data_IF_327897350803
#
_entry.id   IF_327897350803
#
_cell.length_a   1.000
_cell.length_b   1.000
_cell.length_c   1.000
_cell.angle_alpha   90.00
_cell.angle_beta   90.00
_cell.angle_gamma   90.00
#
_symmetry.space_group_name_H-M   'P 1'
#
loop_
_entity.id
_entity.type
_entity.pdbx_description
1 polymer ?
#
# COMPACT_ATOMS: atom_id res chain seq x y z
N UNK A 1 15.89 9.58 -5.21
CA UNK A 1 15.14 9.46 -4.04
C UNK A 1 14.22 8.38 -4.45
N UNK A 2 13.07 8.73 -4.88
CA UNK A 2 12.02 7.86 -5.32
C UNK A 2 12.34 6.39 -5.42
N UNK A 3 12.97 6.36 -6.53
CA UNK A 3 13.32 5.15 -6.67
C UNK A 3 14.22 4.11 -5.83
N UNK A 4 14.91 4.46 -5.30
CA UNK A 4 15.38 3.67 -4.24
C UNK A 4 14.08 3.34 -2.92
N UNK A 5 13.52 4.78 -2.56
CA UNK A 5 12.64 4.37 -1.66
C UNK A 5 11.77 3.39 -2.04
N UNK A 6 11.35 3.68 -3.30
CA UNK A 6 9.97 2.10 -3.94
C UNK A 6 10.97 1.35 -3.68
N UNK A 7 11.78 1.05 -4.27
CA UNK A 7 12.42 0.02 -4.34
C UNK A 7 12.46 -0.78 -2.86
N UNK A 8 12.71 0.12 -2.07
CA UNK A 8 13.51 -0.65 -0.35
C UNK A 8 12.53 -0.66 0.10
N UNK A 9 11.39 0.07 -0.08
CA UNK A 9 9.65 -0.34 0.56
C UNK A 9 9.05 -1.57 -0.06
N UNK A 10 9.52 -1.95 -1.10
CA UNK A 10 9.33 -3.02 -1.82
C UNK A 10 10.07 -4.33 -1.49
N UNK A 11 11.26 -4.17 -1.34
CA UNK A 11 11.97 -5.48 -0.76
C UNK A 11 11.44 -5.73 0.74
N UNK A 12 11.64 -4.75 1.22
CA UNK A 12 11.37 -4.93 3.14
C UNK A 12 9.61 -5.71 3.22
N UNK A 13 8.84 -5.13 2.51
CA UNK A 13 7.54 -5.52 2.56
C UNK A 13 7.33 -7.42 2.20
N UNK A 14 7.81 -7.07 0.55
CA UNK A 14 7.36 -8.24 0.42
C UNK A 14 8.35 -9.59 0.75
N UNK A 15 9.74 -9.25 1.32
CA UNK A 15 10.80 -10.13 1.84
C UNK A 15 10.13 -10.80 3.36
N UNK A 16 8.89 -9.99 3.79
CA UNK A 16 8.84 -10.03 5.11
C UNK A 16 7.42 -10.68 4.77
N UNK A 17 6.73 -10.79 4.06
CA UNK A 17 4.96 -11.10 3.50
C UNK A 17 5.60 -12.74 2.62
N UNK A 18 6.60 -12.89 1.83
CA UNK A 18 6.98 -14.50 1.85
C UNK A 18 7.60 -15.04 2.68
N UNK A 19 8.30 -14.80 3.77
CA UNK A 19 8.70 -15.19 4.93
C UNK A 19 7.64 -15.76 5.73
N UNK A 20 7.03 -14.86 6.03
CA UNK A 20 5.30 -14.96 6.58
C UNK A 20 4.57 -16.32 6.07
N UNK A 21 4.24 -16.04 4.83
CA UNK A 21 3.31 -17.06 4.03
C UNK A 21 4.51 -18.41 4.25
N UNK A 22 5.84 -18.64 3.66
CA UNK A 22 6.60 -19.99 3.95
C UNK A 22 6.22 -20.44 5.60
N UNK A 23 6.45 -19.46 6.37
CA UNK A 23 6.20 -20.00 7.98
C UNK A 23 4.87 -20.28 7.90
N UNK A 24 3.98 -19.97 7.61
CA UNK A 24 2.21 -20.10 7.48
C UNK A 24 2.28 -21.49 7.01
N UNK A 25 2.84 -21.53 6.02
CA UNK A 25 2.81 -23.13 5.23
C UNK A 25 3.53 -23.99 5.64
N UNK A 26 4.45 -23.84 6.30
CA UNK A 26 5.34 -25.11 7.27
C UNK A 26 4.45 -25.77 8.38
N UNK A 27 4.13 -24.28 9.11
CA UNK A 27 3.54 -24.56 10.08
C UNK A 27 2.12 -25.01 9.95
N UNK A 28 0.91 -25.01 9.31
CA UNK A 28 -0.30 -25.47 9.12
C UNK A 28 0.01 -26.45 7.45
N UNK A 29 0.59 -26.96 6.77
CA UNK A 29 1.01 -27.37 5.79
C UNK A 29 0.24 -27.00 4.86
N UNK A 30 -0.51 -27.81 3.44
CA UNK A 30 -0.93 -27.18 2.00
C UNK A 30 -2.14 -26.86 2.73
N UNK A 31 -3.01 -25.61 1.94
CA UNK A 31 -3.90 -24.94 1.98
C UNK A 31 -4.87 -25.53 0.62
N UNK A 32 -5.59 -26.03 0.29
CA UNK A 32 -6.49 -25.71 -1.03
C UNK A 32 -6.82 -24.12 -1.06
N UNK A 33 -6.83 -23.90 -2.28
CA UNK A 33 -7.38 -22.21 -2.92
C UNK A 33 -6.12 -21.23 -2.26
N UNK A 34 -7.09 -19.64 -2.47
CA UNK A 34 -6.35 -18.69 -1.78
C UNK A 34 -6.64 -18.09 -0.80
N UNK A 35 -7.65 -18.71 0.21
CA UNK A 35 -7.92 -18.15 1.45
C UNK A 35 -6.49 -17.61 2.15
N UNK A 36 -5.41 -18.38 2.59
CA UNK A 36 -4.65 -17.69 3.49
C UNK A 36 -3.89 -16.54 2.80
N UNK A 37 -3.82 -16.92 1.73
CA UNK A 37 -3.46 -15.43 0.73
C UNK A 37 -4.08 -14.20 1.46
N UNK A 38 -5.36 -14.57 0.70
CA UNK A 38 -6.13 -13.59 1.27
C UNK A 38 -6.23 -12.96 2.09
N UNK A 39 -6.55 -13.71 3.80
CA UNK A 39 -6.52 -13.94 5.32
C UNK A 39 -4.75 -13.46 5.27
N UNK A 40 -3.96 -13.59 4.90
CA UNK A 40 -2.50 -12.90 5.57
C UNK A 40 -3.17 -11.31 4.64
N UNK A 41 -3.01 -11.06 3.43
CA UNK A 41 -3.13 -9.79 2.65
C UNK A 41 -3.77 -8.98 3.11
N UNK A 42 -5.33 -9.56 3.96
CA UNK A 42 -6.05 -8.40 4.88
C UNK A 42 -5.29 -8.45 6.32
N UNK A 43 -4.74 -8.95 7.06
CA UNK A 43 -3.89 -8.75 7.98
C UNK A 43 -3.00 -8.11 7.85
N UNK A 44 -2.00 -7.54 6.74
CA UNK A 44 -1.08 -7.33 6.99
C UNK A 44 -1.58 -5.55 5.90
N UNK A 45 -2.16 -5.96 4.82
CA UNK A 45 -2.51 -4.76 4.33
C UNK A 45 -3.62 -4.08 5.47
N UNK A 46 -4.74 -4.91 6.00
CA UNK A 46 -5.35 -4.03 7.07
C UNK A 46 -4.56 -3.22 8.39
N UNK A 47 -3.19 -3.95 8.66
CA UNK A 47 -2.47 -3.00 9.47
C UNK A 47 -1.67 -2.00 9.29
N UNK A 48 -1.44 -2.43 7.41
CA UNK A 48 -0.89 -0.72 6.91
C UNK A 48 -2.15 0.32 6.98
N UNK A 49 -3.36 -0.42 6.41
CA UNK A 49 -4.08 0.80 6.28
C UNK A 49 -4.60 1.46 7.58
N UNK A 50 -4.44 0.86 8.92
CA UNK A 50 -4.71 1.28 9.95
C UNK A 50 -3.06 2.15 10.64
N UNK A 51 -2.37 1.97 10.26
CA UNK A 51 -0.87 3.19 10.32
C UNK A 51 -0.89 3.99 9.68
N UNK A 52 -1.09 4.09 8.39
CA UNK A 52 -0.83 5.53 7.31
C UNK A 52 -2.66 5.42 6.80
N UNK A 53 -2.80 4.65 7.11
CA UNK A 53 -4.24 5.59 6.80
C UNK A 53 -5.13 6.07 7.99
N UNK A 54 -5.57 5.67 9.18
CA UNK A 54 -6.67 5.95 9.84
C UNK A 54 -5.71 6.64 11.15
N UNK A 55 -4.11 6.22 11.28
CA UNK A 55 -4.00 7.36 12.78
C UNK A 55 -3.49 8.18 11.55
N UNK A 56 -2.66 8.77 10.72
CA UNK A 56 -2.50 9.89 10.04
C UNK A 56 -3.62 10.64 9.92
N UNK A 57 -4.73 10.18 9.18
CA UNK A 57 -5.66 11.20 9.19
C UNK A 57 -6.78 11.35 10.37
N UNK A 58 -6.48 10.69 11.42
CA UNK A 58 -6.56 11.08 12.97
C UNK A 58 -6.21 12.22 13.56
N UNK A 59 -4.69 12.32 13.10
CA UNK A 59 -4.08 13.30 13.79
C UNK A 59 -4.04 14.50 12.62
N UNK A 60 -4.31 14.55 11.46
CA UNK A 60 -4.86 15.59 10.78
C UNK A 60 -6.42 16.25 10.84
N UNK A 61 -7.15 14.92 11.48
CA UNK A 61 -8.46 15.74 11.97
C UNK A 61 -8.26 16.63 13.13
N UNK A 62 -7.56 15.94 13.87
CA UNK A 62 -7.17 16.27 15.55
C UNK A 62 -6.99 17.80 15.19
N UNK A 63 -5.81 18.31 14.16
CA UNK A 63 -5.09 19.60 14.24
C UNK A 63 -5.90 20.49 12.94
N UNK A 64 -6.89 19.88 11.89
CA UNK A 64 -7.87 20.67 11.24
C UNK A 64 -8.39 20.98 12.59
N UNK A 65 -9.31 20.34 13.75
CA UNK A 65 -10.50 21.09 14.45
C UNK A 65 -9.64 22.00 15.45
N UNK A 66 -8.44 21.56 15.57
CA UNK A 66 -7.34 22.66 16.34
C UNK A 66 -7.41 24.16 16.05
N UNK A 67 -7.20 24.10 14.56
CA UNK A 67 -7.41 25.18 14.06
C UNK A 67 -8.47 26.36 13.32
N UNK A 68 -9.75 24.97 13.39
CA UNK A 68 -10.77 25.83 13.28
C UNK A 68 -11.56 26.78 14.73
N UNK A 69 -10.44 26.43 15.58
CA UNK A 69 -10.78 26.94 17.30
C UNK A 69 -10.12 28.09 16.95
N UNK A 70 -8.98 28.62 16.52
CA UNK A 70 -7.75 29.12 16.46
C UNK A 70 -7.18 29.13 18.46
N UNK A 71 -6.93 27.12 18.27
CA UNK A 71 -5.31 26.92 18.76
C UNK A 71 -4.39 26.07 18.68
N UNK A 72 -4.68 26.20 17.50
CA UNK A 72 -3.43 25.67 16.51
C UNK A 72 -2.29 25.76 17.06
N UNK A 73 -2.01 27.02 17.26
CA UNK A 73 -0.44 27.90 17.58
C UNK A 73 0.02 27.58 19.16
N UNK A 74 -0.93 26.99 19.88
CA UNK A 74 -0.82 27.07 21.14
C UNK A 74 -0.26 25.44 21.35
N UNK A 75 -0.50 24.68 20.04
CA UNK A 75 -0.20 23.30 20.46
C UNK A 75 1.26 23.17 19.30
N UNK A 76 1.21 24.18 18.52
CA UNK A 76 2.72 23.94 17.75
C UNK A 76 3.35 24.71 18.54
N UNK A 77 3.97 25.79 19.30
CA UNK A 77 4.55 26.48 19.93
C UNK A 77 5.94 25.93 20.16
N UNK A 78 5.70 24.74 20.56
CA UNK A 78 7.30 24.14 21.06
C UNK A 78 7.95 23.25 19.94
N UNK A 79 7.10 23.60 18.51
CA UNK A 79 8.19 22.62 17.46
C UNK A 79 9.02 23.66 16.98
N UNK A 80 9.57 23.14 15.41
CA UNK A 80 10.65 23.56 15.06
C UNK A 80 9.99 24.84 13.98
N UNK A 81 10.44 25.75 13.80
CA UNK A 81 10.04 26.62 13.05
C UNK A 81 9.29 26.27 11.41
N UNK A 82 10.26 25.76 10.95
CA UNK A 82 10.02 24.56 9.75
C UNK A 82 9.30 23.94 9.21
N UNK A 83 9.10 22.99 10.96
CA UNK A 83 7.79 22.02 11.09
C UNK A 83 6.52 22.82 10.78
N UNK A 84 6.50 23.90 11.80
CA UNK A 84 5.20 24.52 12.05
C UNK A 84 4.56 25.32 10.74
N UNK A 85 5.34 25.44 9.56
CA UNK A 85 5.48 26.08 8.63
C UNK A 85 4.83 24.82 7.47
N UNK A 86 5.49 23.56 8.04
CA UNK A 86 5.01 22.30 6.82
C UNK A 86 3.31 21.96 7.28
N UNK A 87 3.41 22.07 8.35
CA UNK A 87 1.91 22.04 9.09
C UNK A 87 1.13 22.49 8.15
N UNK A 88 1.02 23.82 8.47
CA UNK A 88 0.56 25.30 8.25
C UNK A 88 -0.10 24.86 6.20
N UNK A 89 0.91 24.52 5.93
CA UNK A 89 1.25 24.51 3.91
C UNK A 89 0.27 23.08 3.89
N UNK A 90 0.40 22.13 4.63
CA UNK A 90 -0.75 20.73 4.89
C UNK A 90 -2.04 21.20 5.21
N UNK A 91 -2.08 21.71 6.07
CA UNK A 91 -3.65 22.24 6.47
C UNK A 91 -4.37 23.22 5.14
N UNK A 92 -3.95 24.27 4.61
CA UNK A 92 -3.85 25.06 3.72
C UNK A 92 -4.35 24.29 2.18
N UNK A 93 -4.02 23.33 2.19
CA UNK A 93 -4.16 22.24 1.00
C UNK A 93 -4.87 21.34 1.47
N UNK A 94 -5.70 21.22 2.34
CA UNK A 94 -6.37 20.09 2.71
C UNK A 94 -7.80 20.35 2.14
N UNK A 95 -8.41 19.91 1.25
CA UNK A 95 -9.67 19.90 0.30
C UNK A 95 -10.66 19.09 0.49
N UNK A 96 -11.85 18.72 0.49
CA UNK A 96 -13.00 17.27 0.28
C UNK A 96 -12.35 16.94 -0.73
N UNK A 97 -12.08 17.61 -2.19
CA UNK A 97 -11.83 16.62 -3.42
C UNK A 97 -10.07 16.10 -2.75
N UNK A 98 -9.23 16.62 -2.25
CA UNK A 98 -8.24 16.29 -2.31
C UNK A 98 -8.15 15.32 -1.08
N UNK A 99 -8.92 15.21 -0.04
CA UNK A 99 -9.52 13.97 0.91
C UNK A 99 -9.96 12.77 0.27
N UNK A 100 -10.72 13.16 -0.76
CA UNK A 100 -11.75 11.62 -1.53
C UNK A 100 -10.59 11.10 -2.60
N UNK A 101 -9.56 11.82 -3.01
CA UNK A 101 -8.53 11.36 -3.62
C UNK A 101 -7.53 10.45 -2.94
N UNK A 102 -7.20 11.00 -1.60
CA UNK A 102 -5.79 10.34 -0.89
C UNK A 102 -6.83 9.28 -0.37
N UNK A 103 -8.22 8.92 0.03
CA UNK A 103 -8.69 8.11 0.70
C UNK A 103 -9.07 6.79 -0.82
N UNK A 104 -9.09 7.36 -1.96
CA UNK A 104 -9.18 6.51 -3.48
C UNK A 104 -8.04 5.85 -2.86
N UNK A 105 -6.93 6.58 -3.21
CA UNK A 105 -5.51 6.03 -3.35
C UNK A 105 -5.22 4.82 -2.40
N UNK A 106 -5.44 5.11 -1.29
CA UNK A 106 -5.89 4.13 -0.14
C UNK A 106 -6.27 2.84 -0.69
N UNK A 107 -7.23 3.14 -0.29
CA UNK A 107 -8.28 2.37 -1.02
C UNK A 107 -7.42 1.22 -2.37
N UNK A 108 -7.11 1.76 -3.34
CA UNK A 108 -6.50 1.13 -4.42
C UNK A 108 -5.10 0.79 -3.91
N UNK A 109 -4.74 1.06 -3.21
CA UNK A 109 -3.29 0.45 -2.08
C UNK A 109 -3.46 -0.99 -1.68
N UNK A 110 -4.51 -0.92 -0.51
CA UNK A 110 -4.71 -2.03 -0.20
C UNK A 110 -5.23 -3.17 -1.04
N UNK A 111 -6.09 -2.56 -2.46
CA UNK A 111 -6.45 -4.31 -3.30
C UNK A 111 -5.74 -4.69 -3.90
N UNK A 112 -4.34 -3.53 -3.84
CA UNK A 112 -3.07 -4.07 -4.74
C UNK A 112 -2.45 -5.30 -3.43
N UNK A 113 -2.03 -4.51 -2.60
CA UNK A 113 -1.82 -5.63 -0.98
C UNK A 113 -2.18 -7.04 -1.00
N UNK A 114 -3.71 -7.03 -1.33
CA UNK A 114 -4.32 -8.17 -1.13
C UNK A 114 -4.36 -9.10 -2.39
N UNK A 115 -4.32 -8.61 -3.92
CA UNK A 115 -3.51 -9.13 -4.84
C UNK A 115 -2.33 -9.86 -4.43
N UNK A 116 -1.14 -9.02 -4.37
CA UNK A 116 0.33 -9.23 -4.15
C UNK A 116 0.39 -10.51 -3.02
N UNK A 117 -0.23 -10.44 -2.04
CA UNK A 117 -0.66 -11.59 -1.29
C UNK A 117 -1.07 -12.58 -2.04
N UNK A 118 -2.33 -12.32 -2.22
CA UNK A 118 -2.47 -13.66 -3.20
C UNK A 118 -1.51 -14.50 -4.29
N UNK A 119 -1.22 -13.41 -4.69
CA UNK A 119 0.48 -13.96 -5.82
C UNK A 119 1.40 -14.52 -4.98
N UNK A 120 2.37 -14.12 -3.99
CA UNK A 120 2.82 -14.66 -3.33
C UNK A 120 2.33 -16.25 -1.97
N UNK A 121 1.32 -15.83 -2.26
CA UNK A 121 0.83 -17.38 -1.37
C UNK A 121 1.21 -18.29 -2.93
N UNK A 122 0.45 -18.19 -3.65
CA UNK A 122 0.34 -19.19 -4.65
C UNK A 122 1.83 -19.80 -5.03
N UNK A 123 2.48 -18.44 -4.95
CA UNK A 123 4.17 -18.94 -5.45
C UNK A 123 5.07 -19.82 -4.47
N UNK A 124 4.41 -19.73 -2.87
CA UNK A 124 5.04 -19.81 -2.51
C UNK A 124 4.62 -21.33 -2.37
N UNK A 125 3.43 -21.59 -2.52
CA UNK A 125 2.44 -23.29 -2.66
C UNK A 125 2.96 -24.08 -3.54
N UNK A 126 3.64 -23.34 -5.36
CA UNK A 126 4.23 -23.55 -5.79
C UNK A 126 5.68 -24.02 -6.23
N UNK A 127 6.23 -23.91 -5.05
CA UNK A 127 7.46 -23.69 -4.56
C UNK A 127 8.65 -22.75 -5.56
N UNK A 128 8.14 -21.69 -5.79
CA UNK A 128 8.41 -20.91 -7.32
C UNK A 128 9.00 -19.78 -6.62
N UNK A 129 10.50 -20.12 -6.09
CA UNK A 129 11.28 -18.87 -6.00
C UNK A 129 11.34 -17.40 -6.41
N UNK A 130 11.16 -17.58 -8.11
CA UNK A 130 10.64 -16.39 -8.50
C UNK A 130 9.71 -15.72 -8.04
N UNK A 131 8.72 -16.20 -7.30
CA UNK A 131 7.57 -15.42 -7.19
C UNK A 131 8.27 -13.80 -6.26
N UNK A 132 9.18 -14.01 -5.74
CA UNK A 132 9.80 -12.80 -4.39
C UNK A 132 10.29 -11.69 -5.46
N UNK A 133 11.11 -12.03 -6.54
CA UNK A 133 11.65 -10.76 -7.38
C UNK A 133 10.57 -10.51 -8.01
N UNK A 134 9.43 -11.14 -8.40
CA UNK A 134 8.14 -10.22 -9.57
C UNK A 134 7.42 -9.64 -8.24
N UNK A 135 6.72 -9.97 -7.03
CA UNK A 135 6.48 -9.70 -6.11
C UNK A 135 7.08 -7.98 -5.79
N UNK A 136 8.97 -8.23 -5.73
CA UNK A 136 9.33 -6.65 -5.53
C UNK A 136 9.33 -5.82 -6.77
N UNK A 137 9.49 -6.15 -7.71
CA UNK A 137 8.72 -5.60 -9.14
C UNK A 137 7.77 -5.23 -9.27
N UNK A 138 6.60 -5.37 -8.73
CA UNK A 138 5.52 -5.04 -8.99
C UNK A 138 4.88 -3.89 -8.06
N UNK A 139 5.39 -4.82 -6.29
CA UNK A 139 5.44 -3.68 -5.62
C UNK A 139 6.19 -2.05 -5.84
N UNK A 140 7.26 -2.30 -6.15
CA UNK A 140 7.67 -1.17 -6.63
C UNK A 140 6.97 -0.23 -7.49
N UNK A 141 6.73 -0.85 -8.56
CA UNK A 141 6.02 -0.28 -9.24
C UNK A 141 4.57 0.46 -8.86
N UNK A 142 4.05 -0.42 -7.90
CA UNK A 142 2.58 0.37 -7.61
C UNK A 142 3.08 1.42 -6.73
N UNK A 143 4.48 1.74 -5.63
CA UNK A 143 4.87 2.61 -4.71
C UNK A 143 5.07 3.90 -5.60
N UNK A 144 5.81 3.98 -6.88
CA UNK A 144 5.97 4.85 -7.48
C UNK A 144 5.40 5.78 -7.69
N UNK A 145 4.41 5.85 -8.18
CA UNK A 145 3.52 6.91 -8.49
C UNK A 145 3.01 7.94 -7.46
N UNK A 146 2.94 7.09 -6.34
CA UNK A 146 2.50 8.28 -5.29
C UNK A 146 4.04 8.57 -4.52
N UNK A 147 5.19 8.19 -4.96
CA UNK A 147 5.92 8.63 -4.52
C UNK A 147 6.37 9.76 -5.33
N UNK A 148 6.73 9.72 -7.08
CA UNK A 148 6.42 11.02 -7.48
C UNK A 148 5.38 11.94 -7.54
N UNK A 149 4.01 11.78 -6.78
CA UNK A 149 3.22 12.92 -6.53
C UNK A 149 3.68 13.39 -5.40
N UNK A 150 4.36 12.73 -4.28
CA UNK A 150 4.56 13.64 -3.32
C UNK A 150 5.80 14.48 -3.60
N UNK A 151 6.93 14.35 -4.00
CA UNK A 151 7.47 14.99 -5.18
C UNK A 151 7.27 15.94 -5.93
N UNK A 152 5.88 16.05 -6.00
CA UNK A 152 5.51 17.01 -7.03
C UNK A 152 5.88 16.81 -8.35
N UNK A 153 6.07 15.88 -9.07
CA UNK A 153 6.94 15.25 -10.19
C UNK A 153 5.36 15.07 -11.29
N UNK A 154 4.29 14.04 -10.56
CA UNK A 154 3.27 13.81 -11.20
C UNK A 154 1.91 14.26 -10.65
N UNK A 155 1.15 14.71 -11.52
CA UNK A 155 -0.06 15.77 -11.10
C UNK A 155 -1.43 14.08 -10.32
N UNK A 156 -2.22 14.53 -9.53
CA UNK A 156 -3.11 13.36 -8.62
C UNK A 156 -3.56 13.01 -9.96
N UNK A 157 -3.94 13.21 -11.10
CA UNK A 157 -4.69 12.55 -11.84
C UNK A 157 -3.83 10.95 -12.57
N UNK A 158 -2.58 11.17 -12.61
CA UNK A 158 -1.79 10.12 -13.38
C UNK A 158 -1.69 9.11 -12.35
N UNK A 159 -1.46 9.50 -11.30
CA UNK A 159 -1.40 8.39 -10.18
C UNK A 159 -2.46 7.54 -9.83
N UNK A 160 -3.76 7.73 -10.23
CA UNK A 160 -4.91 7.11 -10.80
C UNK A 160 -4.76 6.13 -11.71
N UNK A 161 -4.48 6.76 -12.73
CA UNK A 161 -4.64 6.17 -13.83
C UNK A 161 -3.47 5.27 -14.18
N UNK A 162 -2.28 4.75 -13.42
CA UNK A 162 -1.35 4.34 -12.75
C UNK A 162 -1.27 3.12 -12.19
N UNK A 163 -2.19 3.10 -10.97
CA UNK A 163 -2.87 2.28 -9.95
C UNK A 163 -4.13 1.67 -10.91
N UNK A 164 -4.87 2.22 -11.86
CA UNK A 164 -5.69 1.49 -12.71
C UNK A 164 -4.86 0.19 -13.30
N UNK A 165 -3.58 0.63 -14.29
CA UNK A 165 -2.83 -0.08 -15.10
C UNK A 165 -2.10 -0.96 -14.51
N UNK A 166 -2.12 -0.97 -12.76
CA UNK A 166 -0.96 -1.95 -12.23
C UNK A 166 -2.31 -3.13 -11.71
N UNK A 167 -2.88 -2.31 -11.09
CA UNK A 167 -5.04 -3.61 -11.21
C UNK A 167 -4.67 -4.51 -12.25
N UNK A 168 -5.22 -3.80 -13.45
CA UNK A 168 -5.20 -4.52 -14.57
C UNK A 168 -4.15 -5.54 -15.10
N UNK A 169 -2.72 -5.60 -14.98
CA UNK A 169 -1.80 -6.00 -15.13
C UNK A 169 -1.43 -7.10 -13.82
N UNK A 170 -1.76 -6.86 -12.71
CA UNK A 170 -2.09 -7.83 -11.65
C UNK A 170 -3.24 -8.73 -11.87
N UNK A 171 -3.80 -8.71 -12.44
CA UNK A 171 -5.17 -9.43 -12.72
C UNK A 171 -4.86 -10.00 -13.83
N UNK A 172 -4.25 -9.56 -14.92
CA UNK A 172 -3.80 -10.39 -15.98
C UNK A 172 -2.64 -11.63 -15.58
N UNK A 173 -1.76 -11.37 -14.63
CA UNK A 173 -0.47 -12.15 -14.11
C UNK A 173 -1.16 -13.09 -13.63
N UNK A 174 -2.30 -12.82 -12.34
CA UNK A 174 -2.88 -14.00 -12.08
C UNK A 174 -3.93 -14.88 -12.63
N UNK A 175 -4.06 -14.03 -13.61
CA UNK A 175 -4.80 -14.85 -14.76
C UNK A 175 -4.11 -15.82 -15.42
N UNK A 176 -2.65 -15.34 -16.06
CA UNK A 176 -1.90 -15.96 -16.70
C UNK A 176 -1.01 -16.87 -16.25
N UNK A 177 -0.82 -16.67 -14.85
CA UNK A 177 0.11 -17.29 -14.00
C UNK A 177 -0.41 -18.17 -13.17
N UNK A 178 -2.18 -18.34 -13.12
CA UNK A 178 -2.98 -19.71 -12.49
C UNK A 178 -3.82 -20.17 -13.30
N UNK A 179 -3.67 -20.82 -14.55
CA UNK A 179 -4.62 -21.41 -15.13
C UNK A 179 -5.31 -22.59 -13.75
N UNK A 180 -6.50 -22.42 -13.19
CA UNK A 180 -6.59 -23.66 -12.94
C UNK A 180 -6.42 -25.03 -13.17
N UNK A 181 -5.69 -25.81 -12.62
CA UNK A 181 -5.54 -26.91 -12.95
C UNK A 181 -7.27 -27.77 -12.77
N UNK A 182 -7.92 -28.36 -14.09
CA UNK A 182 -8.81 -28.55 -14.64
C UNK A 182 -8.89 -29.94 -13.39
N UNK A 183 -9.79 -29.69 -12.12
CA UNK A 183 -10.42 -30.50 -11.51
C UNK A 183 -10.64 -31.40 -12.65
N UNK A 184 -10.32 -32.81 -12.54
CA UNK A 184 -10.65 -34.61 -13.60
C UNK A 184 -12.27 -34.90 -12.95
N UNK A 185 -13.39 -33.99 -13.75
CA UNK A 185 -14.47 -34.77 -13.35
C UNK A 185 -14.49 -36.13 -13.65
#
# INVERSE_FOLDING_TARGET
>A
FVAYSALATAVFEEVGRYLGMRFLARRYGPSAGDGRGIGYGIGHGGAEAWFVGVLVWGQWSYLAWLASRGQLETQLSDLPADTVVRLHMMLATLSVPSIALLLLERCASFVLQLALSVLVWRGVRAGRAGVLPLAIVLHALAAAPALLYQVRVLPAAWVEAVYFMLAALLIVALVKTCRPSRTAV
#
